data_IF_295379184733
#
_entry.id   IF_295379184733
#
_cell.length_a   1.000
_cell.length_b   1.000
_cell.length_c   1.000
_cell.angle_alpha   90.00
_cell.angle_beta   90.00
_cell.angle_gamma   90.00
#
_symmetry.space_group_name_H-M   'P 1'
#
loop_
_entity.id
_entity.type
_entity.pdbx_description
1 polymer ?
#
# COMPACT_ATOMS: atom_id res chain seq x y z
N UNK A 1 8.04 12.56 34.19
CA UNK A 1 7.78 13.54 33.49
C UNK A 1 8.76 14.27 34.04
N UNK A 2 9.86 14.52 32.83
CA UNK A 2 11.36 15.71 32.99
C UNK A 2 11.08 16.57 32.81
N UNK A 3 11.83 17.78 33.19
CA UNK A 3 11.99 19.49 32.31
C UNK A 3 13.31 19.01 31.31
N UNK A 4 14.11 18.77 31.70
CA UNK A 4 14.92 18.74 30.13
C UNK A 4 15.63 17.61 30.08
N UNK A 5 16.18 17.18 29.18
CA UNK A 5 16.73 15.97 28.91
C UNK A 5 17.67 16.45 27.49
N UNK A 6 18.89 15.28 27.65
CA UNK A 6 19.72 15.09 26.58
C UNK A 6 19.97 13.35 26.06
N UNK A 7 20.12 13.28 25.12
CA UNK A 7 20.16 12.18 24.63
C UNK A 7 21.68 12.07 23.83
N UNK A 8 22.27 11.01 23.91
CA UNK A 8 23.72 10.65 23.30
C UNK A 8 23.51 9.22 23.02
N UNK A 9 23.93 8.98 21.64
CA UNK A 9 24.09 7.72 21.16
C UNK A 9 25.59 7.05 21.35
N UNK A 10 25.44 6.11 21.53
CA UNK A 10 26.55 4.70 21.23
C UNK A 10 26.80 3.57 20.40
N UNK A 11 27.72 3.04 20.51
CA UNK A 11 27.44 2.11 19.43
C UNK A 11 26.67 1.23 19.50
N UNK A 12 26.67 0.66 20.78
CA UNK A 12 25.50 -0.35 21.07
C UNK A 12 24.40 -0.23 21.60
N UNK A 13 24.07 1.42 21.62
CA UNK A 13 22.80 1.61 21.97
C UNK A 13 22.66 3.80 22.13
N UNK A 14 21.59 3.72 23.07
CA UNK A 14 20.95 5.26 23.21
C UNK A 14 20.89 5.34 24.27
N UNK A 15 21.50 6.85 25.10
CA UNK A 15 21.51 6.99 26.50
C UNK A 15 20.60 8.43 26.28
N UNK A 16 19.39 8.22 27.16
CA UNK A 16 18.72 9.50 27.80
C UNK A 16 19.32 10.21 28.76
N UNK A 17 19.20 11.53 29.36
CA UNK A 17 19.56 11.99 30.00
C UNK A 17 18.70 13.01 30.73
N UNK A 18 18.06 12.46 31.83
CA UNK A 18 16.78 13.28 32.20
C UNK A 18 17.28 13.95 33.00
N UNK A 19 16.94 15.71 33.77
CA UNK A 19 16.80 16.58 34.44
C UNK A 19 15.56 16.81 35.17
N UNK A 20 15.82 17.01 36.48
CA UNK A 20 14.47 17.76 37.23
C UNK A 20 13.12 16.74 37.15
N UNK A 21 13.04 15.51 37.05
CA UNK A 21 12.17 15.16 36.78
C UNK A 21 11.28 14.26 37.95
N UNK A 22 10.05 13.77 37.34
CA UNK A 22 9.41 12.61 38.22
C UNK A 22 9.42 11.15 37.42
N UNK A 23 9.08 10.17 38.25
CA UNK A 23 8.78 8.98 37.83
C UNK A 23 7.30 9.19 38.47
N UNK A 24 6.70 8.01 38.05
CA UNK A 24 5.01 7.81 38.12
C UNK A 24 4.52 6.27 37.98
N UNK A 25 4.49 5.65 39.21
CA UNK A 25 4.44 4.23 39.18
C UNK A 25 2.78 4.24 39.42
N UNK A 26 2.15 3.08 38.97
CA UNK A 26 0.96 3.02 39.58
C UNK A 26 0.99 1.51 40.10
N UNK A 27 0.62 1.08 41.41
CA UNK A 27 1.00 0.20 42.37
C UNK A 27 -0.22 -0.52 42.03
N UNK A 28 -0.38 -2.17 42.35
CA UNK A 28 -1.60 -3.26 42.50
C UNK A 28 -2.06 -2.26 43.73
N UNK A 29 -3.32 -2.43 43.42
CA UNK A 29 -4.65 -1.63 43.96
C UNK A 29 -5.11 -0.32 44.20
N UNK A 30 -4.65 0.32 43.13
CA UNK A 30 -5.57 1.72 42.19
C UNK A 30 -3.89 2.68 43.91
N UNK A 31 -2.71 2.66 44.02
CA UNK A 31 -1.77 3.33 44.93
C UNK A 31 -1.36 3.81 43.85
N UNK A 32 -0.80 5.06 43.96
CA UNK A 32 0.32 6.01 43.24
C UNK A 32 1.26 6.40 43.99
N UNK A 33 2.11 6.34 42.96
CA UNK A 33 3.60 6.96 43.72
C UNK A 33 4.18 7.39 42.97
N UNK A 34 5.03 8.61 43.30
CA UNK A 34 5.90 9.58 42.26
C UNK A 34 7.08 9.84 43.59
N UNK A 35 7.73 9.54 42.75
CA UNK A 35 9.48 10.12 43.35
C UNK A 35 10.03 10.43 42.16
N UNK A 36 10.78 11.87 42.77
CA UNK A 36 11.37 12.52 42.38
C UNK A 36 12.61 12.89 42.19
N UNK A 37 13.32 13.31 41.12
CA UNK A 37 14.62 12.84 40.48
C UNK A 37 15.82 14.45 40.03
N UNK A 38 16.60 14.83 40.02
CA UNK A 38 17.31 15.93 39.88
C UNK A 38 18.23 15.41 38.81
N UNK A 39 18.69 14.01 38.61
CA UNK A 39 18.88 13.51 37.13
C UNK A 39 18.83 12.10 37.19
N UNK A 40 18.27 11.37 36.14
CA UNK A 40 17.96 10.31 36.04
C UNK A 40 18.66 9.66 34.38
N UNK A 41 18.95 8.53 34.19
CA UNK A 41 19.76 7.86 33.19
C UNK A 41 18.65 6.72 32.60
N UNK A 42 18.91 6.57 31.56
CA UNK A 42 17.74 5.23 30.84
C UNK A 42 18.96 4.92 29.77
N UNK A 43 19.09 3.82 29.19
CA UNK A 43 19.97 3.17 28.70
C UNK A 43 19.16 2.17 27.72
N UNK A 44 19.46 2.15 26.59
CA UNK A 44 18.31 1.44 25.76
C UNK A 44 19.24 1.09 24.67
N UNK A 45 19.66 -0.30 25.20
CA UNK A 45 20.45 -1.05 23.93
C UNK A 45 19.56 -1.10 22.98
N UNK A 46 20.49 -1.29 21.62
CA UNK A 46 19.90 -1.95 20.33
C UNK A 46 19.30 -3.32 20.03
N UNK A 47 20.01 -3.94 20.68
CA UNK A 47 19.45 -5.46 20.69
C UNK A 47 17.73 -5.75 20.82
N UNK A 48 17.50 -4.86 21.93
CA UNK A 48 16.70 -5.01 22.56
C UNK A 48 15.43 -3.72 21.87
N UNK A 49 16.19 -2.92 21.08
CA UNK A 49 15.09 -2.37 20.15
C UNK A 49 14.56 -3.20 18.89
N UNK A 50 15.82 -3.79 18.28
CA UNK A 50 15.45 -4.47 17.70
C UNK A 50 13.99 -5.51 17.79
N UNK A 51 14.07 -6.18 19.16
CA UNK A 51 12.96 -7.12 19.75
C UNK A 51 11.57 -6.74 19.30
N UNK A 52 11.93 -5.10 19.90
CA UNK A 52 10.23 -5.23 19.98
C UNK A 52 10.06 -4.19 18.84
N UNK A 53 11.20 -3.55 17.81
CA UNK A 53 10.59 -2.97 16.20
C UNK A 53 9.69 -3.65 15.27
N UNK A 54 10.11 -5.44 15.52
CA UNK A 54 9.37 -6.29 14.74
C UNK A 54 7.59 -6.35 15.15
N UNK A 55 7.09 -5.96 16.05
CA UNK A 55 5.77 -6.14 17.07
C UNK A 55 5.31 -4.60 16.80
N UNK A 56 5.76 -3.24 17.24
CA UNK A 56 4.91 -2.33 17.22
C UNK A 56 5.33 -1.25 16.74
N UNK A 57 5.91 -1.02 16.16
CA UNK A 57 6.09 0.08 14.67
C UNK A 57 5.59 0.20 13.39
N UNK A 58 4.14 0.32 13.28
CA UNK A 58 3.66 0.59 12.14
C UNK A 58 4.50 1.64 11.39
N UNK A 59 5.45 0.53 10.98
CA UNK A 59 6.29 1.11 9.78
C UNK A 59 5.58 1.52 8.61
N UNK A 60 5.95 2.66 7.93
CA UNK A 60 4.66 3.02 6.72
C UNK A 60 5.36 1.82 5.99
N UNK A 61 4.36 1.44 4.87
CA UNK A 61 4.52 0.35 3.98
C UNK A 61 5.68 0.28 3.30
N UNK A 62 5.77 1.30 2.35
CA UNK A 62 7.51 1.75 1.68
C UNK A 62 8.47 1.63 2.46
N UNK A 63 8.53 1.44 3.73
CA UNK A 63 9.99 1.12 4.61
C UNK A 63 10.14 -0.22 4.58
N UNK A 64 9.40 -1.26 3.95
CA UNK A 64 9.05 -2.52 4.29
C UNK A 64 9.50 -2.92 3.41
N UNK A 65 11.11 -4.22 3.58
CA UNK A 65 11.44 -4.82 2.83
C UNK A 65 10.25 -6.25 2.24
N UNK A 66 10.97 -6.40 0.74
CA UNK A 66 10.12 -7.22 -0.07
C UNK A 66 9.31 -8.89 1.03
N UNK A 67 10.65 -9.15 1.74
CA UNK A 67 10.10 -10.41 2.55
C UNK A 67 9.30 -9.92 3.78
N UNK A 68 8.87 -8.88 4.44
CA UNK A 68 8.30 -8.64 5.10
C UNK A 68 6.89 -8.48 4.68
N UNK A 69 6.88 -7.80 3.09
CA UNK A 69 5.71 -7.58 2.35
C UNK A 69 5.21 -9.00 2.27
N UNK A 70 5.72 -9.80 1.51
CA UNK A 70 5.32 -11.14 1.36
C UNK A 70 4.58 -12.26 2.73
N UNK A 71 5.42 -12.04 3.68
CA UNK A 71 4.97 -12.46 4.81
C UNK A 71 3.71 -11.50 5.19
N UNK A 72 3.50 -10.46 5.08
CA UNK A 72 1.98 -10.22 5.10
C UNK A 72 1.26 -10.21 4.43
N UNK A 73 1.42 -10.05 3.16
CA UNK A 73 0.66 -10.84 1.75
C UNK A 73 0.13 -12.32 2.52
N UNK A 74 0.99 -13.49 2.77
CA UNK A 74 0.77 -14.66 2.76
C UNK A 74 -0.23 -14.99 4.39
N UNK A 75 -0.14 -13.69 5.16
CA UNK A 75 -0.63 -13.88 6.55
C UNK A 75 -2.35 -13.45 6.11
N UNK A 76 -2.45 -12.79 5.59
CA UNK A 76 -3.93 -12.04 4.80
C UNK A 76 -4.54 -13.08 3.72
N UNK A 77 -4.05 -13.86 3.32
CA UNK A 77 -4.17 -14.76 2.24
C UNK A 77 -4.93 -15.94 2.71
N UNK A 78 -4.04 -16.45 4.25
CA UNK A 78 -5.06 -17.29 5.33
C UNK A 78 -6.12 -16.48 5.86
N UNK A 79 -6.16 -15.09 6.41
CA UNK A 79 -6.92 -14.94 7.11
C UNK A 79 -8.18 -14.95 5.98
N UNK A 80 -8.00 -14.85 5.13
CA UNK A 80 -9.10 -14.72 3.82
C UNK A 80 -9.66 -16.52 3.78
N UNK A 81 -8.73 -16.86 3.55
CA UNK A 81 -9.18 -18.60 3.38
C UNK A 81 -9.79 -18.79 4.80
N UNK A 82 -9.74 -18.78 5.94
CA UNK A 82 -9.83 -18.91 7.36
C UNK A 82 -11.62 -18.58 7.09
N UNK A 83 -11.78 -17.26 6.73
CA UNK A 83 -13.03 -16.28 6.72
C UNK A 83 -14.06 -16.56 5.59
N UNK A 84 -13.28 -16.93 4.56
CA UNK A 84 -14.60 -18.11 3.38
C UNK A 84 -14.95 -19.06 3.72
N UNK A 85 -14.18 -19.80 4.68
CA UNK A 85 -14.68 -21.43 5.97
C UNK A 85 -15.71 -20.83 6.29
N UNK A 86 -15.39 -20.05 7.36
CA UNK A 86 -16.24 -19.32 7.90
C UNK A 86 -17.88 -18.70 7.12
N UNK A 87 -17.81 -18.03 6.60
CA UNK A 87 -19.01 -17.55 5.67
C UNK A 87 -19.39 -18.78 4.89
N UNK A 88 -18.93 -20.31 4.49
CA UNK A 88 -19.43 -21.64 3.81
C UNK A 88 -19.90 -21.95 4.85
N UNK A 89 -19.21 -22.17 5.93
CA UNK A 89 -19.85 -22.77 7.06
C UNK A 89 -21.51 -22.05 7.72
N UNK A 90 -21.92 -20.96 7.22
CA UNK A 90 -22.75 -19.96 7.74
C UNK A 90 -23.59 -20.16 6.66
N UNK A 91 -23.19 -20.42 5.62
CA UNK A 91 -24.34 -20.58 4.60
C UNK A 91 -24.98 -21.80 4.57
N UNK A 92 -24.32 -22.84 4.77
CA UNK A 92 -25.34 -24.31 4.77
C UNK A 92 -25.51 -24.39 5.85
N UNK A 93 -25.54 -23.52 7.35
CA UNK A 93 -26.73 -23.58 8.45
C UNK A 93 -27.69 -22.55 7.97
N UNK A 94 -27.65 -21.50 6.80
CA UNK A 94 -29.05 -20.72 6.81
C UNK A 94 -29.66 -21.50 5.82
N UNK A 95 -29.34 -22.22 4.72
CA UNK A 95 -30.09 -23.31 3.62
C UNK A 95 -30.62 -24.03 4.72
N UNK A 96 -29.87 -25.13 5.73
CA UNK A 96 -30.92 -25.54 6.95
C UNK A 96 -31.89 -25.03 7.71
N UNK A 97 -31.45 -24.17 7.65
CA UNK A 97 -32.55 -23.16 8.29
C UNK A 97 -34.27 -22.50 7.84
N UNK A 98 -33.58 -22.17 6.71
CA UNK A 98 -34.72 -21.84 5.46
C UNK A 98 -35.43 -23.15 5.39
N UNK A 99 -34.76 -24.13 4.86
CA UNK A 99 -35.90 -25.58 5.04
C UNK A 99 -36.77 -25.73 5.76
N UNK A 100 -36.02 -25.80 7.11
CA UNK A 100 -36.97 -25.62 8.67
C UNK A 100 -38.17 -24.67 8.79
N UNK A 101 -37.65 -23.67 8.35
CA UNK A 101 -38.73 -22.18 7.80
C UNK A 101 -39.44 -22.66 7.19
N UNK A 102 -39.68 -23.48 5.75
CA UNK A 102 -40.26 -23.91 5.02
C UNK A 102 -41.53 -24.85 5.93
N UNK A 103 -40.91 -26.05 6.17
CA UNK A 103 -41.39 -26.66 6.61
C UNK A 103 -42.67 -26.24 7.78
N UNK A 104 -42.13 -25.46 8.74
CA UNK A 104 -42.68 -24.71 9.65
C UNK A 104 -43.92 -23.60 9.26
N UNK A 105 -43.90 -23.10 7.76
CA UNK A 105 -44.92 -22.57 7.20
C UNK A 105 -45.77 -23.26 6.77
N UNK A 106 -45.60 -24.59 5.84
CA UNK A 106 -46.30 -25.23 5.21
C UNK A 106 -47.29 -26.23 5.59
N UNK A 107 -46.87 -26.67 7.43
CA UNK A 107 -47.32 -27.34 8.19
C UNK A 107 -49.27 -27.15 8.89
N UNK A 108 -49.56 -27.91 9.51
CA UNK A 108 -51.33 -27.73 9.53
C UNK A 108 -51.53 -26.40 10.75
N UNK A 109 -50.64 -26.93 11.34
CA UNK A 109 -50.42 -26.14 12.18
C UNK A 109 -48.93 -24.85 12.31
N UNK A 110 -49.60 -23.34 11.91
CA UNK A 110 -48.35 -22.38 12.12
C UNK A 110 -47.45 -22.23 14.17
N UNK A 111 -46.52 -22.57 14.05
CA UNK A 111 -46.49 -21.99 14.96
C UNK A 111 -45.06 -20.99 15.12
N UNK A 112 -46.15 -19.87 15.10
CA UNK A 112 -45.62 -18.72 14.79
C UNK A 112 -44.36 -17.69 15.43
N UNK A 113 -44.53 -18.54 17.07
CA UNK A 113 -43.03 -18.37 18.08
C UNK A 113 -42.00 -19.06 17.51
N UNK A 114 -41.65 -20.36 17.36
CA UNK A 114 -40.85 -21.04 16.41
C UNK A 114 -40.36 -20.44 15.20
N UNK A 115 -41.36 -19.95 14.32
CA UNK A 115 -40.80 -19.34 12.93
C UNK A 115 -40.06 -17.72 12.89
N UNK A 116 -40.50 -16.89 14.43
CA UNK A 116 -39.85 -16.03 14.85
C UNK A 116 -38.58 -16.11 15.19
N UNK A 117 -38.70 -17.55 15.69
CA UNK A 117 -37.46 -17.80 16.58
C UNK A 117 -36.25 -17.98 15.27
N UNK A 118 -36.49 -18.97 14.51
CA UNK A 118 -35.50 -19.23 13.69
C UNK A 118 -35.12 -18.20 12.63
N UNK A 119 -36.67 -17.15 12.12
CA UNK A 119 -36.24 -15.94 11.50
C UNK A 119 -34.92 -14.87 12.63
N UNK A 120 -34.57 -14.96 13.54
CA UNK A 120 -33.75 -14.52 14.24
C UNK A 120 -33.07 -14.68 14.24
N UNK A 121 -32.79 -16.43 13.99
CA UNK A 121 -30.97 -16.93 13.90
C UNK A 121 -30.85 -16.78 12.58
N UNK A 122 -31.43 -16.72 11.57
CA UNK A 122 -31.53 -16.67 10.23
C UNK A 122 -30.37 -14.78 9.76
N UNK A 123 -31.81 -13.96 10.34
CA UNK A 123 -31.02 -12.64 10.43
C UNK A 123 -29.42 -12.79 11.12
N UNK A 124 -29.15 -12.99 12.24
CA UNK A 124 -27.96 -13.30 12.76
C UNK A 124 -26.63 -13.52 12.21
N UNK A 125 -27.32 -14.86 11.59
CA UNK A 125 -25.90 -15.37 10.42
C UNK A 125 -25.88 -14.77 9.25
N UNK A 126 -27.34 -13.97 8.58
CA UNK A 126 -27.14 -13.21 8.05
C UNK A 126 -25.68 -12.28 8.12
N UNK A 127 -26.29 -11.18 8.84
CA UNK A 127 -25.16 -10.41 9.38
C UNK A 127 -23.50 -10.84 9.80
N UNK A 128 -23.49 -11.80 10.42
CA UNK A 128 -21.78 -12.23 10.69
C UNK A 128 -21.51 -12.72 9.42
N UNK A 129 -22.29 -13.13 8.00
CA UNK A 129 -21.78 -13.19 6.91
C UNK A 129 -21.36 -11.88 6.35
N UNK A 130 -22.12 -11.27 6.37
CA UNK A 130 -21.81 -10.02 5.63
C UNK A 130 -20.38 -8.89 6.28
N UNK A 131 -20.72 -9.27 7.80
CA UNK A 131 -19.30 -8.74 8.30
C UNK A 131 -17.88 -9.55 7.75
N UNK A 132 -18.43 -10.57 7.67
CA UNK A 132 -17.13 -11.61 7.53
C UNK A 132 -16.84 -11.24 5.62
N UNK A 133 -17.81 -10.64 5.07
CA UNK A 133 -17.56 -10.34 3.58
C UNK A 133 -16.46 -9.23 3.71
N UNK A 134 -17.43 -8.43 4.41
CA UNK A 134 -16.44 -7.14 4.73
C UNK A 134 -15.03 -7.22 4.61
N UNK A 135 -15.04 -7.99 6.33
CA UNK A 135 -13.51 -8.42 6.48
C UNK A 135 -12.70 -8.95 5.50
N UNK A 136 -13.11 -9.70 4.67
CA UNK A 136 -12.75 -10.47 3.42
C UNK A 136 -12.20 -9.45 2.21
N UNK A 137 -13.27 -8.58 1.98
CA UNK A 137 -12.58 -6.94 0.92
C UNK A 137 -11.49 -6.07 1.39
N UNK A 138 -11.46 -6.57 2.78
CA UNK A 138 -10.67 -5.31 3.29
C UNK A 138 -9.16 -5.88 3.18
N UNK A 139 -9.29 -7.34 3.94
CA UNK A 139 -7.80 -8.10 3.09
C UNK A 139 -7.42 -7.87 2.03
N UNK A 140 -7.96 -7.96 1.03
CA UNK A 140 -7.99 -8.01 0.10
C UNK A 140 -7.39 -7.04 -0.86
N UNK A 141 -8.02 -5.47 -0.19
CA UNK A 141 -7.29 -4.52 -0.25
C UNK A 141 -5.38 -4.07 0.23
N UNK A 142 -5.75 -4.94 1.43
CA UNK A 142 -4.76 -4.93 2.07
C UNK A 142 -3.45 -5.39 1.00
N UNK A 143 -3.94 -6.81 0.67
CA UNK A 143 -3.13 -7.71 -0.35
C UNK A 143 -2.64 -6.79 -1.39
N UNK A 144 -3.39 -5.96 -2.22
CA UNK A 144 -3.83 -5.37 -3.42
C UNK A 144 -1.95 -4.12 -3.24
N UNK A 145 -2.27 -3.46 -2.08
CA UNK A 145 -1.29 -2.79 -1.53
C UNK A 145 -0.02 -2.85 -1.45
N UNK A 146 -0.17 -4.15 -0.89
CA UNK A 146 1.38 -4.45 -0.36
C UNK A 146 1.84 -5.10 -1.68
N UNK A 147 1.21 -5.65 -2.75
CA UNK A 147 1.82 -6.42 -4.11
C UNK A 147 2.18 -4.78 -4.81
N UNK A 148 1.26 -4.13 -4.99
CA UNK A 148 1.92 -2.44 -5.41
C UNK A 148 2.57 -2.63 -5.21
N UNK A 149 3.25 -2.11 -3.72
CA UNK A 149 4.84 -2.01 -3.17
C UNK A 149 5.45 -2.95 -3.62
N UNK A 150 5.58 -4.14 -3.74
CA UNK A 150 6.48 -4.75 -4.47
C UNK A 150 7.04 -4.79 -5.29
N UNK A 151 5.67 -5.03 -6.75
CA UNK A 151 5.98 -4.56 -8.14
C UNK A 151 6.59 -2.94 -8.14
N UNK A 152 6.62 -2.00 -7.46
CA UNK A 152 6.80 -0.58 -7.59
C UNK A 152 8.19 -0.45 -7.27
N UNK A 153 9.06 -1.39 -6.24
CA UNK A 153 10.26 -1.56 -5.85
C UNK A 153 10.85 -2.58 -7.02
N UNK A 154 10.51 -2.80 -7.91
CA UNK A 154 10.77 -3.42 -9.43
C UNK A 154 10.75 -3.00 -10.38
N UNK A 155 9.54 -1.72 -10.57
CA UNK A 155 9.63 -1.35 -11.95
C UNK A 155 10.33 0.09 -12.34
N UNK A 156 10.41 0.93 -10.90
CA UNK A 156 11.23 1.87 -10.68
C UNK A 156 12.18 1.99 -11.46
N UNK A 157 13.36 0.97 -10.60
CA UNK A 157 14.45 0.67 -11.30
C UNK A 157 14.67 0.38 -13.06
N UNK A 158 13.83 -0.49 -12.94
CA UNK A 158 13.55 -0.54 -14.89
C UNK A 158 13.13 0.51 -15.46
N UNK A 159 12.54 0.88 -15.09
CA UNK A 159 12.10 2.84 -15.69
C UNK A 159 13.27 3.34 -16.07
N UNK A 160 14.50 3.61 -15.28
CA UNK A 160 15.82 3.94 -15.39
C UNK A 160 16.35 3.42 -17.25
N UNK A 161 16.59 2.28 -17.08
CA UNK A 161 16.83 1.54 -18.26
C UNK A 161 15.50 2.19 -19.59
N UNK A 162 14.60 2.19 -19.67
CA UNK A 162 13.38 2.95 -20.32
C UNK A 162 13.87 4.16 -20.54
N UNK A 163 13.96 4.86 -19.76
CA UNK A 163 14.37 6.47 -19.75
C UNK A 163 15.73 6.85 -20.60
N UNK A 164 16.84 5.56 -20.52
CA UNK A 164 17.97 5.74 -21.54
C UNK A 164 17.54 5.41 -22.82
N UNK A 165 16.54 4.39 -22.92
CA UNK A 165 16.28 3.83 -24.41
C UNK A 165 15.46 4.73 -24.68
N UNK A 166 14.82 5.69 -24.11
CA UNK A 166 13.91 7.03 -24.77
C UNK A 166 14.79 7.99 -25.08
N UNK A 167 15.49 8.08 -24.32
CA UNK A 167 16.67 9.39 -24.18
C UNK A 167 17.82 9.22 -25.19
N UNK A 168 18.11 8.23 -25.80
CA UNK A 168 19.13 8.30 -26.78
C UNK A 168 18.97 8.72 -27.90
N UNK A 169 17.57 8.43 -28.35
CA UNK A 169 17.13 8.87 -29.83
C UNK A 169 16.81 10.40 -29.67
N UNK A 170 16.07 10.80 -28.72
CA UNK A 170 15.84 12.63 -28.49
C UNK A 170 17.29 13.31 -28.62
N UNK A 171 18.36 12.71 -27.43
CA UNK A 171 19.52 13.58 -27.45
C UNK A 171 20.09 13.50 -29.19
N UNK A 172 19.55 12.59 -29.65
CA UNK A 172 20.73 12.60 -30.87
C UNK A 172 19.57 13.63 -32.16
N UNK A 173 18.22 13.23 -31.92
CA UNK A 173 17.58 14.41 -32.57
C UNK A 173 17.60 15.83 -32.69
N UNK A 174 17.72 16.44 -30.68
CA UNK A 174 18.49 17.16 -30.41
C UNK A 174 19.40 17.80 -30.90
N UNK A 175 20.45 17.78 -31.19
CA UNK A 175 21.53 18.17 -31.83
C UNK A 175 21.36 18.75 -32.52
N UNK A 176 19.89 19.02 -33.59
CA UNK A 176 19.67 19.91 -34.68
C UNK A 176 18.82 21.24 -33.73
N UNK A 177 18.81 21.14 -32.69
CA UNK A 177 18.06 21.96 -31.70
C UNK A 177 18.84 22.46 -30.58
N UNK A 178 17.68 23.68 -29.56
CA UNK A 178 18.37 24.20 -28.71
C UNK A 178 18.72 23.03 -27.70
N UNK A 179 19.49 23.37 -27.00
CA UNK A 179 19.68 22.17 -25.76
C UNK A 179 18.65 22.00 -24.67
N UNK A 180 17.74 23.26 -24.37
CA UNK A 180 16.52 23.67 -23.54
C UNK A 180 15.45 23.22 -24.03
N UNK A 181 15.17 22.72 -25.44
CA UNK A 181 14.43 22.08 -26.23
C UNK A 181 13.82 20.64 -25.60
N UNK A 182 15.12 19.79 -25.61
CA UNK A 182 15.35 18.65 -25.20
C UNK A 182 15.32 18.25 -23.89
N UNK A 183 16.00 19.19 -22.72
CA UNK A 183 15.20 19.24 -21.58
C UNK A 183 14.21 19.15 -20.99
N UNK A 184 13.33 20.58 -22.12
CA UNK A 184 11.80 20.29 -21.93
C UNK A 184 11.02 18.90 -21.88
N UNK A 185 11.43 18.53 -23.23
CA UNK A 185 11.40 17.32 -23.28
C UNK A 185 11.27 16.39 -22.55
N UNK A 186 12.49 16.05 -21.81
CA UNK A 186 13.06 15.30 -21.32
C UNK A 186 12.33 14.91 -19.85
N UNK A 187 11.68 16.47 -19.38
CA UNK A 187 11.17 17.37 -18.05
C UNK A 187 9.35 16.34 -18.62
N UNK A 188 9.02 16.86 -19.33
CA UNK A 188 7.29 16.26 -20.18
C UNK A 188 7.40 14.89 -19.81
N UNK A 189 8.04 14.10 -20.15
CA UNK A 189 8.04 12.40 -20.14
C UNK A 189 8.14 11.92 -18.68
N UNK A 190 9.33 13.00 -18.03
CA UNK A 190 9.41 12.57 -16.05
C UNK A 190 8.04 12.96 -15.60
N UNK A 191 6.95 13.46 -15.82
CA UNK A 191 6.08 14.26 -15.70
C UNK A 191 4.74 13.40 -15.81
N UNK A 192 4.62 13.21 -16.94
CA UNK A 192 3.89 12.06 -17.25
C UNK A 192 4.04 10.54 -16.83
N UNK A 193 5.33 10.08 -17.09
CA UNK A 193 5.81 8.83 -16.01
C UNK A 193 5.15 8.95 -14.54
N UNK A 194 5.48 9.93 -13.45
CA UNK A 194 4.98 9.94 -12.43
C UNK A 194 3.63 10.29 -12.29
N UNK A 195 2.96 10.52 -13.16
CA UNK A 195 1.35 10.55 -13.12
C UNK A 195 0.48 9.17 -13.51
N UNK A 196 1.20 8.87 -14.08
CA UNK A 196 0.30 7.92 -14.74
C UNK A 196 1.28 6.32 -13.94
N UNK A 197 1.93 6.31 -12.79
CA UNK A 197 2.49 6.40 -11.63
C UNK A 197 2.12 6.31 -10.29
N UNK A 198 1.16 7.70 -10.01
CA UNK A 198 0.56 7.70 -9.16
C UNK A 198 -0.96 7.39 -9.27
N UNK A 199 -1.62 7.07 -10.71
CA UNK A 199 -2.47 7.26 -11.19
C UNK A 199 -3.35 5.60 -11.19
N UNK A 200 -1.72 5.28 -11.46
CA UNK A 200 -1.79 3.45 -11.63
C UNK A 200 -1.93 2.64 -9.87
N UNK A 201 -1.53 3.44 -9.36
CA UNK A 201 -1.16 3.29 -8.01
C UNK A 201 -2.56 3.18 -6.93
N UNK A 202 -3.81 4.50 -7.44
CA UNK A 202 -4.92 4.56 -7.12
C UNK A 202 -5.88 4.04 -7.79
N UNK A 203 -5.33 3.44 -8.71
CA UNK A 203 -6.32 2.18 -9.48
C UNK A 203 -6.08 0.84 -8.95
N UNK A 204 -5.08 0.24 -8.68
CA UNK A 204 -4.83 -0.73 -7.81
C UNK A 204 -5.18 -1.06 -6.46
N UNK A 205 -5.24 0.17 -5.50
CA UNK A 205 -5.36 0.50 -4.40
C UNK A 205 -6.66 0.13 -4.25
N UNK A 206 -7.75 0.75 -5.43
CA UNK A 206 -9.31 0.58 -5.13
C UNK A 206 -9.80 -1.04 -5.58
N UNK A 207 -8.33 -2.08 -5.88
CA UNK A 207 -8.76 -2.93 -6.63
C UNK A 207 -9.40 -2.91 -7.96
N UNK A 208 -9.55 -1.75 -8.63
CA UNK A 208 -9.93 -1.43 -10.28
C UNK A 208 -9.01 -2.70 -11.24
N UNK A 209 -7.74 -2.29 -11.34
CA UNK A 209 -6.80 -3.32 -11.36
C UNK A 209 -5.52 -4.02 -10.94
N UNK A 210 -5.36 -4.89 -11.53
CA UNK A 210 -4.28 -5.79 -10.80
C UNK A 210 -3.28 -4.78 -10.83
N UNK A 211 -2.67 -4.84 -9.38
CA UNK A 211 -1.37 -4.37 -9.02
C UNK A 211 0.07 -4.52 -9.53
N UNK A 212 0.56 -5.72 -10.78
CA UNK A 212 0.95 -6.03 -11.74
C UNK A 212 0.91 -5.04 -12.74
N UNK A 213 -0.22 -5.11 -13.43
CA UNK A 213 -0.44 -4.18 -14.66
C UNK A 213 -0.81 -2.50 -14.41
N UNK A 214 -1.16 -1.87 -13.22
CA UNK A 214 -0.95 -1.28 -12.69
C UNK A 214 0.39 -0.51 -12.83
N UNK A 215 1.28 -1.13 -12.17
CA UNK A 215 2.70 -0.89 -11.55
C UNK A 215 3.62 -0.93 -13.08
N UNK A 216 3.47 -1.58 -13.84
CA UNK A 216 4.49 -2.00 -14.61
C UNK A 216 3.61 -0.90 -16.49
N UNK A 217 1.95 -0.23 -16.33
CA UNK A 217 2.08 0.13 -17.50
C UNK A 217 2.63 1.82 -17.84
N UNK A 218 3.21 1.92 -17.17
CA UNK A 218 3.93 3.55 -17.12
C UNK A 218 5.27 3.02 -17.99
N UNK A 219 6.17 2.09 -17.41
CA UNK A 219 6.92 1.67 -18.72
C UNK A 219 6.95 0.89 -19.94
N UNK A 220 5.76 -0.19 -19.77
CA UNK A 220 5.39 -0.48 -20.97
C UNK A 220 4.92 0.63 -22.34
N UNK A 221 4.02 1.88 -22.02
CA UNK A 221 3.91 2.50 -22.51
C UNK A 221 4.70 3.90 -22.85
N UNK A 222 6.23 3.99 -22.08
CA UNK A 222 7.01 4.86 -22.52
C UNK A 222 8.13 3.32 -23.65
N UNK A 223 7.85 2.42 -22.52
CA UNK A 223 8.93 1.60 -23.97
C UNK A 223 8.47 1.45 -25.16
N UNK A 224 7.09 1.45 -25.31
CA UNK A 224 6.52 1.53 -26.63
C UNK A 224 7.10 2.68 -27.92
N UNK A 225 6.65 3.80 -27.15
CA UNK A 225 6.97 5.30 -27.48
C UNK A 225 8.93 5.38 -27.72
N UNK A 226 9.99 4.88 -27.12
CA UNK A 226 11.24 4.51 -26.86
C UNK A 226 11.13 3.65 -28.01
N UNK A 227 10.67 2.51 -28.26
CA UNK A 227 10.55 1.48 -29.57
C UNK A 227 10.51 2.33 -30.72
N UNK A 228 9.21 2.97 -30.98
CA UNK A 228 8.92 3.21 -31.91
C UNK A 228 9.92 4.87 -32.32
N UNK A 229 10.20 5.54 -31.41
CA UNK A 229 11.58 6.36 -31.87
C UNK A 229 12.36 5.85 -32.63
N UNK A 230 13.02 4.88 -32.01
CA UNK A 230 14.29 4.07 -32.18
C UNK A 230 13.83 3.56 -33.71
N UNK A 231 12.71 2.71 -34.21
CA UNK A 231 12.72 2.42 -35.29
C UNK A 231 12.65 4.03 -36.29
N UNK A 232 11.92 4.56 -35.95
CA UNK A 232 11.53 5.91 -36.86
C UNK A 232 13.04 6.04 -37.12
N UNK A 233 14.00 6.37 -35.92
CA UNK A 233 15.52 6.46 -36.22
C UNK A 233 16.19 5.91 -37.07
N UNK A 234 16.53 4.73 -37.30
CA UNK A 234 16.90 3.79 -37.84
C UNK A 234 16.50 3.66 -39.65
N UNK A 235 15.32 4.11 -39.41
CA UNK A 235 14.41 3.85 -41.02
C UNK A 235 14.79 5.45 -42.19
N UNK A 236 15.14 5.95 -40.59
CA UNK A 236 15.65 7.76 -41.95
C UNK A 236 17.10 8.17 -41.63
N UNK A 237 17.91 7.90 -42.22
CA UNK A 237 19.19 8.31 -42.57
C UNK A 237 18.85 9.52 -43.12
N UNK A 238 17.72 10.10 -43.15
CA UNK A 238 17.42 12.14 -43.68
C UNK A 238 17.08 12.86 -42.47
N UNK A 239 17.62 13.60 -41.98
CA UNK A 239 17.07 14.78 -41.42
C UNK A 239 15.39 14.96 -41.01
N UNK A 240 14.88 14.68 -40.12
CA UNK A 240 13.63 15.14 -39.34
C UNK A 240 13.69 16.32 -38.67
N UNK A 241 13.55 17.65 -38.96
CA UNK A 241 12.94 18.61 -38.47
C UNK A 241 11.70 18.65 -37.54
N UNK A 242 11.55 17.76 -36.79
CA UNK A 242 10.41 18.26 -35.84
C UNK A 242 9.88 19.35 -35.72
N UNK A 243 8.84 19.60 -37.09
CA UNK A 243 8.38 21.59 -36.37
C UNK A 243 7.90 21.16 -35.39
N UNK A 244 7.95 21.68 -34.20
CA UNK A 244 7.73 22.35 -33.01
C UNK A 244 6.88 23.56 -33.09
N UNK A 245 6.43 24.05 -34.16
CA UNK A 245 5.67 25.16 -34.04
C UNK A 245 4.47 25.26 -33.13
N UNK A 246 4.28 24.11 -32.15
CA UNK A 246 3.34 24.45 -31.18
C UNK A 246 3.92 25.34 -29.94
N UNK A 247 5.71 25.49 -29.85
CA UNK A 247 6.37 25.92 -28.98
C UNK A 247 6.51 27.67 -29.15
N UNK A 248 6.32 27.98 -30.63
CA UNK A 248 5.75 29.80 -30.91
C UNK A 248 4.59 29.92 -30.04
N UNK A 249 3.63 29.80 -29.98
CA UNK A 249 2.25 30.30 -28.88
C UNK A 249 3.50 30.54 -27.70
N UNK A 250 4.64 30.42 -27.41
CA UNK A 250 4.89 30.71 -25.73
C UNK A 250 6.43 32.34 -26.22
N UNK A 251 6.03 32.67 -26.98
CA UNK A 251 6.81 33.30 -27.56
C UNK A 251 5.92 34.95 -28.17
N UNK A 252 4.60 34.97 -27.49
CA UNK A 252 4.11 36.21 -27.84
C UNK A 252 3.57 37.13 -26.22
N UNK A 253 4.81 37.67 -25.90
CA UNK A 253 4.64 38.88 -24.96
C UNK A 253 6.14 38.97 -24.63
#
# INVERSE_FOLDING_TARGET
MAERGNFKSFQDGIVINLENGSIHEELVKNEYRKTYFDTYKIAIPFDKLEYNLSNNLVRQERELNINSLSKKIKSYKKNIQNSKNYVKQNENKIDSLNNLLTENKNGEYKNILKINMIKNQIDNLVSRKNKNIKLIKNYEQQINKYSVEIHKKFSIPIACFIFILLGTPLGIMAKNSNMSVSIAISILFFIIYWSFLIAGEDFADRGKFSPALSMWSPNIFLGIIAFYLYKLRSNEDTNIKINLNFLKLFKSK
#
